data_IF_421982213220
#
_entry.id   IF_421982213220
#
_cell.length_a   1.000
_cell.length_b   1.000
_cell.length_c   1.000
_cell.angle_alpha   90.00
_cell.angle_beta   90.00
_cell.angle_gamma   90.00
#
_symmetry.space_group_name_H-M   'P 1'
#
loop_
_entity.id
_entity.type
_entity.pdbx_description
1 polymer ?
#
# COMPACT_ATOMS: atom_id res chain seq x y z
N UNK A 1 81.72 -2.36 30.05
CA UNK A 1 82.85 -3.56 29.19
C UNK A 1 82.41 -4.18 28.63
N UNK A 2 82.40 -5.03 27.01
CA UNK A 2 84.23 -4.75 26.29
C UNK A 2 83.26 -4.88 24.98
N UNK A 3 83.55 -4.30 23.99
CA UNK A 3 84.35 -4.44 22.15
C UNK A 3 83.32 -6.21 21.79
N UNK A 4 82.74 -5.08 20.20
CA UNK A 4 83.54 -5.31 19.31
C UNK A 4 83.68 -6.37 19.20
N UNK A 5 83.86 -7.27 17.78
CA UNK A 5 84.11 -6.86 16.45
C UNK A 5 83.70 -8.49 15.66
N UNK A 6 83.00 -8.51 14.15
CA UNK A 6 83.52 -8.57 12.68
C UNK A 6 83.76 -10.00 12.45
N UNK A 7 83.50 -10.26 11.70
CA UNK A 7 83.64 -10.80 10.07
C UNK A 7 83.02 -11.75 9.36
N UNK A 8 82.87 -11.09 7.70
CA UNK A 8 82.73 -11.70 6.46
C UNK A 8 81.57 -12.28 6.18
N UNK A 9 81.06 -12.31 5.51
CA UNK A 9 81.02 -12.45 3.44
C UNK A 9 81.06 -13.90 3.11
N UNK A 10 80.33 -14.68 2.80
CA UNK A 10 79.83 -14.57 1.72
C UNK A 10 79.59 -16.12 1.12
N UNK A 11 78.24 -16.48 0.32
CA UNK A 11 77.43 -16.39 -0.37
C UNK A 11 76.42 -17.35 -1.17
N UNK A 12 75.64 -17.72 -1.04
CA UNK A 12 75.05 -18.74 -2.08
C UNK A 12 73.43 -19.05 -1.43
N UNK A 13 72.21 -18.56 -2.40
CA UNK A 13 71.38 -19.36 -3.21
C UNK A 13 70.47 -20.02 -2.11
N UNK A 14 69.44 -19.51 -1.71
CA UNK A 14 67.97 -19.84 -1.41
C UNK A 14 66.95 -19.63 -2.22
N UNK A 15 66.47 -21.08 -2.85
CA UNK A 15 65.44 -21.19 -4.27
C UNK A 15 63.84 -20.78 -3.14
N UNK A 16 63.26 -20.23 -3.61
CA UNK A 16 61.42 -20.33 -4.17
C UNK A 16 60.79 -20.64 -2.99
N UNK A 17 60.00 -19.72 -2.77
CA UNK A 17 59.39 -19.76 -0.79
C UNK A 17 57.72 -20.11 -1.90
N UNK A 18 57.51 -21.30 -1.41
CA UNK A 18 55.87 -21.48 -1.79
C UNK A 18 55.22 -20.53 -1.29
N UNK A 19 54.15 -20.43 -2.27
CA UNK A 19 52.47 -19.57 -1.89
C UNK A 19 52.00 -20.42 -1.58
N UNK A 20 51.16 -20.52 -0.83
CA UNK A 20 50.05 -21.29 -0.13
C UNK A 20 48.85 -20.56 -0.64
N UNK A 21 47.72 -21.58 -1.89
CA UNK A 21 46.61 -20.51 -2.56
C UNK A 21 45.85 -20.43 -1.01
N UNK A 22 45.59 -18.72 -0.38
CA UNK A 22 44.22 -18.42 0.23
C UNK A 22 43.10 -18.88 -0.45
N UNK A 23 42.32 -19.80 0.28
CA UNK A 23 41.09 -20.47 0.02
C UNK A 23 39.72 -19.01 -0.10
N UNK A 24 39.54 -18.29 -1.03
CA UNK A 24 38.42 -17.08 -0.71
C UNK A 24 37.54 -17.74 -0.67
N UNK A 25 36.29 -18.09 0.11
CA UNK A 25 35.14 -18.51 0.45
C UNK A 25 34.06 -17.48 -0.62
N UNK A 26 34.25 -17.47 -1.48
CA UNK A 26 33.35 -16.54 -2.26
C UNK A 26 31.66 -16.61 -1.70
N UNK A 27 31.35 -15.86 -0.99
CA UNK A 27 30.06 -15.80 -0.16
C UNK A 27 29.42 -15.47 -1.79
N UNK A 28 28.68 -16.00 -2.35
CA UNK A 28 27.83 -16.32 -3.40
C UNK A 28 26.33 -15.72 -2.80
N UNK A 29 26.18 -14.53 -2.95
CA UNK A 29 25.00 -13.73 -2.68
C UNK A 29 24.11 -14.18 -4.08
N UNK A 30 23.02 -15.01 -3.76
CA UNK A 30 21.71 -15.51 -4.32
C UNK A 30 21.22 -14.13 -4.19
N UNK A 31 21.67 -13.24 -5.71
CA UNK A 31 20.98 -12.19 -6.17
C UNK A 31 19.54 -13.07 -6.78
N UNK A 32 18.28 -13.73 -6.65
CA UNK A 32 17.10 -13.86 -6.95
C UNK A 32 16.89 -12.83 -8.01
N UNK A 33 17.07 -13.47 -9.26
CA UNK A 33 16.59 -12.45 -10.10
C UNK A 33 15.21 -12.30 -9.76
N UNK A 34 14.87 -10.88 -10.12
CA UNK A 34 13.06 -10.20 -9.42
C UNK A 34 12.55 -11.25 -11.36
N UNK A 35 11.50 -11.82 -11.01
CA UNK A 35 10.92 -12.59 -12.44
C UNK A 35 10.25 -10.85 -13.38
N UNK A 36 10.68 -10.42 -14.20
CA UNK A 36 9.77 -9.33 -14.69
C UNK A 36 8.26 -9.09 -14.56
N UNK A 37 7.85 -8.55 -13.44
CA UNK A 37 6.37 -7.95 -13.62
C UNK A 37 6.36 -7.26 -14.63
N UNK A 38 4.41 -7.63 -14.73
CA UNK A 38 3.87 -6.70 -15.82
C UNK A 38 3.61 -4.83 -15.68
N UNK A 39 3.99 -4.86 -14.19
CA UNK A 39 3.66 -3.28 -13.71
C UNK A 39 5.01 -3.33 -12.38
N UNK A 40 5.95 -1.80 -13.00
CA UNK A 40 7.12 -1.07 -12.28
C UNK A 40 6.28 -1.13 -10.48
N UNK A 41 6.69 -2.26 -9.56
CA UNK A 41 6.76 -2.24 -8.32
C UNK A 41 7.11 -1.31 -7.54
N UNK A 42 8.60 -0.84 -8.41
CA UNK A 42 9.36 0.22 -7.63
C UNK A 42 8.88 1.47 -8.03
N UNK A 43 7.37 1.70 -8.71
CA UNK A 43 6.78 3.09 -8.68
C UNK A 43 5.82 2.89 -8.42
N UNK A 44 5.59 4.59 -7.90
CA UNK A 44 4.09 4.67 -7.94
C UNK A 44 2.89 4.69 -9.24
N UNK A 45 2.02 3.81 -7.71
CA UNK A 45 0.87 3.22 -9.06
C UNK A 45 -0.61 3.29 -8.34
N UNK A 46 -1.60 3.19 -9.20
CA UNK A 46 -2.95 2.90 -8.59
C UNK A 46 -3.15 1.96 -9.36
N UNK A 47 -4.18 0.57 -8.76
CA UNK A 47 -4.63 -0.73 -9.31
C UNK A 47 -5.74 -0.61 -8.97
N UNK A 48 -6.66 -1.19 -9.72
CA UNK A 48 -8.08 -1.17 -9.82
C UNK A 48 -7.95 -2.70 -9.87
N UNK A 49 -8.68 -3.22 -8.79
CA UNK A 49 -8.97 -4.85 -8.77
C UNK A 49 -10.47 -5.04 -9.01
N UNK A 50 -11.48 -5.61 -9.72
CA UNK A 50 -12.60 -5.66 -9.90
C UNK A 50 -13.27 -6.80 -9.00
N UNK A 51 -13.83 -6.94 -7.95
CA UNK A 51 -14.52 -7.99 -7.09
C UNK A 51 -15.27 -8.10 -7.68
N UNK A 52 -16.56 -7.15 -8.25
CA UNK A 52 -17.93 -7.42 -8.80
C UNK A 52 -18.08 -6.46 -10.31
N UNK A 53 -19.04 -6.72 -11.15
CA UNK A 53 -19.49 -5.52 -12.58
C UNK A 53 -19.58 -4.30 -11.56
N UNK A 54 -19.73 -3.75 -10.72
CA UNK A 54 -20.26 -2.15 -10.49
C UNK A 54 -18.78 -1.66 -9.19
N UNK A 55 -18.20 -2.77 -8.29
CA UNK A 55 -17.37 -2.38 -7.22
C UNK A 55 -15.86 -3.08 -7.32
N UNK A 56 -14.62 -2.44 -7.19
CA UNK A 56 -13.11 -3.10 -7.22
C UNK A 56 -12.68 -2.30 -5.56
N UNK A 57 -11.78 -3.67 -5.34
CA UNK A 57 -10.58 -3.21 -4.55
C UNK A 57 -9.71 -2.33 -5.31
N UNK A 58 -9.48 -1.27 -4.54
CA UNK A 58 -8.54 0.03 -4.74
C UNK A 58 -7.27 0.25 -4.17
N UNK A 59 -5.96 -0.18 -4.66
CA UNK A 59 -4.93 0.26 -3.99
C UNK A 59 -4.10 0.79 -5.30
N UNK A 60 -3.11 1.89 -4.04
CA UNK A 60 -2.15 2.67 -3.90
C UNK A 60 -0.95 2.00 -3.59
N UNK A 61 -0.21 1.62 -4.80
CA UNK A 61 1.50 0.78 -3.86
C UNK A 61 2.38 2.53 -4.44
N UNK A 62 3.00 2.06 -3.15
CA UNK A 62 3.87 3.95 -2.96
C UNK A 62 4.90 2.87 -1.87
N UNK A 63 5.94 2.88 -2.25
CA UNK A 63 6.98 1.82 -1.88
C UNK A 63 8.67 3.27 -1.36
N UNK A 64 8.73 3.56 -0.56
CA UNK A 64 9.69 4.58 -0.25
C UNK A 64 11.20 4.05 -0.36
N UNK A 65 11.20 2.89 -0.68
CA UNK A 65 12.24 2.63 -0.54
C UNK A 65 12.65 2.82 -2.21
N UNK A 66 12.32 3.70 -2.96
CA UNK A 66 12.34 4.08 -4.44
C UNK A 66 13.48 5.52 -4.38
N UNK A 67 13.20 6.00 -3.14
CA UNK A 67 13.73 7.48 -2.87
C UNK A 67 15.37 7.31 -2.71
N UNK A 68 15.82 8.31 -3.25
CA UNK A 68 17.25 8.69 -2.89
C UNK A 68 17.79 8.48 -1.52
N UNK A 69 18.65 8.17 -1.18
CA UNK A 69 19.48 8.27 0.54
C UNK A 69 18.55 9.56 1.44
N UNK A 70 19.21 10.74 0.20
CA UNK A 70 19.06 12.06 1.16
C UNK A 70 17.40 12.25 1.32
N UNK A 71 16.77 12.39 0.11
CA UNK A 71 15.65 12.12 0.65
C UNK A 71 14.79 11.57 1.26
N UNK A 72 15.32 10.33 1.45
CA UNK A 72 14.67 9.13 2.89
C UNK A 72 15.41 9.44 3.81
N UNK A 73 16.17 10.60 4.22
CA UNK A 73 16.42 10.80 5.68
C UNK A 73 15.28 11.36 6.58
N UNK A 74 14.24 12.22 5.92
CA UNK A 74 12.90 12.98 6.81
C UNK A 74 12.58 12.34 6.97
N UNK A 75 11.98 10.74 6.34
CA UNK A 75 11.27 9.97 6.34
C UNK A 75 11.08 9.14 7.49
N UNK A 76 12.76 9.08 7.79
CA UNK A 76 13.25 7.97 8.75
C UNK A 76 12.82 7.71 10.20
N UNK A 77 12.34 8.76 10.54
CA UNK A 77 12.21 9.03 11.77
C UNK A 77 10.65 8.33 12.39
N UNK A 78 10.15 8.99 11.45
CA UNK A 78 8.47 8.44 11.47
C UNK A 78 8.31 6.86 11.27
N UNK A 79 9.32 7.16 9.51
CA UNK A 79 9.12 5.25 9.58
C UNK A 79 9.99 3.99 10.45
N UNK A 80 11.17 4.81 10.53
CA UNK A 80 11.75 4.08 12.11
C UNK A 80 10.89 3.58 13.26
N UNK A 81 9.75 4.79 14.07
CA UNK A 81 9.01 4.89 15.03
C UNK A 81 7.86 3.55 14.54
N UNK A 82 7.22 4.02 13.88
CA UNK A 82 5.98 2.96 12.96
C UNK A 82 6.48 1.49 12.59
N UNK A 83 7.38 1.06 12.25
CA UNK A 83 8.76 0.20 11.99
C UNK A 83 8.91 -0.53 13.24
N UNK A 84 9.42 0.47 14.31
CA UNK A 84 9.58 -0.11 15.42
C UNK A 84 8.21 -1.46 16.15
N UNK A 85 7.10 -0.07 16.43
CA UNK A 85 5.58 -0.39 17.05
C UNK A 85 5.66 -1.68 16.16
N UNK A 86 5.21 -1.50 15.02
CA UNK A 86 5.18 -2.99 13.96
C UNK A 86 6.01 -3.52 14.44
N UNK A 87 7.06 -3.90 14.35
CA UNK A 87 8.14 -4.73 15.02
C UNK A 87 7.82 -5.54 16.00
N UNK A 88 7.37 -4.75 16.79
CA UNK A 88 7.13 -5.42 18.48
C UNK A 88 5.64 -5.66 17.98
N UNK A 89 4.45 -5.21 17.45
CA UNK A 89 3.41 -5.95 17.42
C UNK A 89 3.37 -7.23 16.80
N UNK A 90 4.09 -7.24 15.62
CA UNK A 90 3.87 -8.21 14.86
C UNK A 90 5.08 -9.79 15.64
N UNK A 91 6.04 -8.92 16.27
CA UNK A 91 6.39 -10.38 17.13
C UNK A 91 5.49 -10.62 18.31
N UNK A 92 4.62 -9.89 18.98
CA UNK A 92 3.68 -9.99 20.24
C UNK A 92 2.56 -11.00 19.16
N UNK A 93 2.06 -10.40 18.33
CA UNK A 93 1.12 -11.15 17.39
C UNK A 93 1.44 -12.97 16.71
N UNK A 94 2.77 -12.74 16.40
CA UNK A 94 3.55 -13.96 16.07
C UNK A 94 3.62 -15.13 17.26
N UNK A 95 3.89 -14.81 18.48
CA UNK A 95 3.39 -15.46 19.82
C UNK A 95 2.50 -15.87 20.27
N UNK A 96 1.61 -14.74 19.90
CA UNK A 96 -0.27 -15.25 20.03
C UNK A 96 -0.58 -16.21 19.42
N UNK A 97 -0.58 -16.13 17.79
CA UNK A 97 -0.89 -16.81 17.27
C UNK A 97 -0.55 -18.29 17.45
N UNK A 98 0.43 -18.28 17.16
CA UNK A 98 1.23 -19.96 17.25
C UNK A 98 1.52 -20.69 18.97
N UNK A 99 0.49 -19.78 19.91
CA UNK A 99 0.28 -20.15 21.37
C UNK A 99 -0.39 -21.27 20.99
N UNK A 100 -0.75 -22.69 21.57
CA UNK A 100 -1.97 -23.58 21.31
C UNK A 100 -2.05 -23.48 22.81
N UNK A 101 -2.08 -22.52 23.57
CA UNK A 101 -2.92 -22.61 25.16
C UNK A 101 -4.23 -21.44 24.66
N UNK A 102 -5.31 -22.84 25.16
CA UNK A 102 -6.70 -22.99 24.99
C UNK A 102 -7.44 -20.79 25.08
N UNK A 103 -6.84 -20.43 25.70
CA UNK A 103 -7.07 -18.83 26.30
C UNK A 103 -6.26 -18.08 24.89
N UNK A 104 -5.25 -18.07 24.79
CA UNK A 104 -4.77 -17.19 23.50
C UNK A 104 -5.43 -17.23 22.07
N UNK A 105 -5.57 -19.12 22.02
CA UNK A 105 -6.57 -19.22 20.63
C UNK A 105 -7.47 -18.80 20.32
N UNK A 106 -9.01 -18.63 21.67
CA UNK A 106 -10.12 -17.63 21.96
C UNK A 106 -9.48 -16.62 21.44
N UNK A 107 -8.47 -15.91 21.77
CA UNK A 107 -8.38 -14.22 21.94
C UNK A 107 -8.03 -13.95 20.61
N UNK A 108 -7.22 -15.11 19.78
CA UNK A 108 -6.68 -14.67 18.43
C UNK A 108 -8.00 -14.98 17.33
N UNK A 109 -8.79 -15.94 17.80
CA UNK A 109 -10.23 -15.58 17.25
C UNK A 109 -11.04 -14.77 17.42
N UNK A 110 -11.38 -14.06 18.49
CA UNK A 110 -12.11 -12.73 18.65
C UNK A 110 -11.58 -12.04 17.82
N UNK A 111 -10.17 -11.58 17.75
CA UNK A 111 -9.40 -10.18 17.41
C UNK A 111 -9.25 -10.77 15.85
N UNK A 112 -9.33 -11.88 15.02
CA UNK A 112 -9.63 -11.97 13.89
C UNK A 112 -11.05 -11.55 13.47
N UNK A 113 -12.10 -11.90 13.69
CA UNK A 113 -13.32 -11.67 13.97
C UNK A 113 -13.73 -10.52 14.08
N UNK A 114 -13.02 -9.69 14.89
CA UNK A 114 -13.17 -8.08 14.85
C UNK A 114 -12.37 -7.39 13.87
N UNK A 115 -11.45 -7.79 13.29
CA UNK A 115 -10.53 -7.39 12.24
C UNK A 115 -11.72 -8.00 10.98
N UNK A 116 -12.10 -8.53 10.73
CA UNK A 116 -13.02 -9.31 9.72
C UNK A 116 -14.33 -8.54 9.53
N UNK A 117 -14.71 -7.41 10.33
CA UNK A 117 -15.70 -6.38 11.05
C UNK A 117 -15.64 -5.33 10.17
N UNK A 118 -14.34 -5.06 10.21
CA UNK A 118 -13.47 -3.77 9.76
C UNK A 118 -13.71 -3.80 8.18
N UNK A 119 -14.49 -2.55 6.93
CA UNK A 119 -14.97 -2.51 5.94
C UNK A 119 -13.48 -2.49 5.00
N UNK A 120 -13.47 -3.29 4.08
CA UNK A 120 -12.43 -3.35 3.44
C UNK A 120 -11.88 -2.03 2.66
N UNK A 121 -12.62 -1.51 2.43
CA UNK A 121 -12.26 0.35 1.82
C UNK A 121 -11.65 0.96 2.53
N UNK A 122 -11.65 0.45 3.54
CA UNK A 122 -10.78 1.48 4.61
C UNK A 122 -9.20 1.21 4.67
N UNK A 123 -8.99 -0.35 4.41
CA UNK A 123 -7.78 -0.36 3.46
C UNK A 123 -7.29 0.01 2.43
N UNK A 124 -8.34 0.45 1.08
CA UNK A 124 -8.44 0.57 0.28
C UNK A 124 -7.59 2.37 0.81
N UNK A 125 -8.48 3.20 1.31
CA UNK A 125 -7.83 4.59 2.12
C UNK A 125 -7.09 4.44 2.40
N UNK A 126 -6.27 3.80 3.35
CA UNK A 126 -5.41 3.62 3.86
C UNK A 126 -3.64 3.70 2.92
N UNK A 127 -4.04 2.56 1.63
CA UNK A 127 -3.26 2.90 0.74
C UNK A 127 -2.58 3.95 0.02
N UNK A 128 -3.40 5.22 0.13
CA UNK A 128 -2.82 6.45 -0.70
C UNK A 128 -1.59 6.89 0.48
N UNK A 129 -1.17 7.28 -0.05
CA UNK A 129 -0.26 8.21 0.71
C UNK A 129 -0.44 9.86 0.81
N UNK A 130 0.78 9.89 1.71
CA UNK A 130 -0.36 11.58 1.90
C UNK A 130 0.94 12.36 0.56
N UNK A 131 0.37 13.94 0.57
CA UNK A 131 0.60 14.67 -0.85
C UNK A 131 1.88 14.58 -0.89
N UNK A 132 2.13 15.30 0.41
CA UNK A 132 3.43 16.05 0.54
C UNK A 132 4.67 15.08 0.20
N UNK A 133 4.26 13.28 0.67
CA UNK A 133 4.98 12.52 1.16
C UNK A 133 4.88 11.52 -0.86
N UNK A 134 4.13 12.17 -1.46
CA UNK A 134 3.62 11.09 -2.35
C UNK A 134 4.62 11.26 -3.73
N UNK A 135 4.99 10.05 -3.75
CA UNK A 135 6.09 9.91 -4.98
C UNK A 135 5.45 10.26 -6.40
N UNK A 136 6.78 11.69 -6.94
CA UNK A 136 6.33 11.74 -8.56
C UNK A 136 7.12 11.17 -9.48
N UNK A 137 7.09 11.01 -10.43
CA UNK A 137 8.18 11.03 -11.78
C UNK A 137 7.75 12.27 -12.52
N UNK A 138 9.23 12.63 -13.40
CA UNK A 138 9.33 14.08 -13.92
C UNK A 138 10.17 13.09 -15.22
N UNK A 139 9.48 14.07 -16.35
CA UNK A 139 10.05 13.84 -17.61
C UNK A 139 11.69 13.60 -18.05
N UNK A 140 11.88 12.51 -18.61
CA UNK A 140 13.23 12.37 -18.67
C UNK A 140 13.90 13.32 -19.44
N UNK A 141 13.39 14.24 -20.15
CA UNK A 141 13.96 15.27 -21.00
C UNK A 141 14.42 16.04 -20.13
N UNK A 142 13.52 16.92 -19.25
CA UNK A 142 13.96 17.78 -17.99
C UNK A 142 14.93 17.26 -17.13
N UNK A 143 14.73 16.01 -16.68
CA UNK A 143 15.57 15.25 -16.08
C UNK A 143 17.05 15.61 -16.02
N UNK A 144 17.34 15.34 -17.86
CA UNK A 144 18.10 15.40 -18.20
C UNK A 144 18.77 17.07 -18.20
N UNK A 145 18.23 18.01 -18.70
CA UNK A 145 18.16 19.34 -18.84
C UNK A 145 18.76 19.86 -17.33
N UNK A 146 18.36 19.46 -15.81
CA UNK A 146 18.70 20.04 -14.49
C UNK A 146 19.87 19.44 -14.04
N UNK A 147 20.06 19.93 -13.09
CA UNK A 147 21.18 19.79 -11.99
C UNK A 147 21.20 18.21 -11.24
N UNK A 148 19.51 18.08 -11.35
CA UNK A 148 19.65 16.90 -10.10
C UNK A 148 19.10 15.60 -11.68
N UNK A 149 20.12 14.74 -11.56
CA UNK A 149 19.82 13.55 -11.79
C UNK A 149 19.05 12.38 -11.45
N UNK A 150 18.11 12.56 -10.57
CA UNK A 150 16.99 11.82 -9.85
C UNK A 150 15.53 12.43 -11.34
N UNK A 151 15.16 10.89 -11.40
CA UNK A 151 14.01 11.28 -12.17
C UNK A 151 12.21 11.24 -11.19
N UNK A 152 12.84 10.84 -10.00
CA UNK A 152 11.95 10.64 -9.04
C UNK A 152 12.12 11.67 -8.13
N UNK A 153 11.15 12.27 -7.07
CA UNK A 153 10.89 13.12 -5.67
C UNK A 153 10.12 13.08 -5.59
N UNK A 154 9.81 13.18 -3.56
CA UNK A 154 8.77 13.43 -3.54
C UNK A 154 8.11 15.14 -4.05
N UNK A 155 6.47 15.06 -3.55
CA UNK A 155 5.34 16.06 -3.87
C UNK A 155 6.21 17.33 -3.60
N UNK A 156 6.70 17.44 -1.75
CA UNK A 156 7.21 18.16 -1.26
C UNK A 156 8.79 19.21 -2.17
N UNK A 157 9.10 18.44 -2.07
CA UNK A 157 10.73 18.48 -2.82
C UNK A 157 10.54 19.23 -4.50
N UNK A 158 9.55 18.30 -5.07
CA UNK A 158 8.57 19.11 -7.00
C UNK A 158 8.52 20.68 -6.41
N UNK A 159 7.81 20.75 -5.21
CA UNK A 159 7.14 22.21 -4.63
C UNK A 159 8.28 23.40 -4.29
N UNK A 160 8.99 23.12 -3.49
CA UNK A 160 10.83 23.66 -3.10
C UNK A 160 11.34 23.87 -4.09
N UNK A 161 11.32 22.79 -5.34
CA UNK A 161 12.11 23.07 -6.47
C UNK A 161 11.43 23.55 -7.33
N UNK A 162 9.84 24.07 -7.37
CA UNK A 162 9.26 24.50 -8.15
C UNK A 162 9.16 24.43 -9.88
N UNK A 163 8.91 22.52 -9.42
CA UNK A 163 8.64 21.59 -11.06
C UNK A 163 7.28 22.35 -11.53
N UNK A 164 7.54 22.87 -12.62
CA UNK A 164 6.12 23.10 -13.15
C UNK A 164 5.33 21.58 -13.69
N UNK A 165 4.24 21.93 -13.38
CA UNK A 165 3.38 20.40 -13.35
C UNK A 165 2.79 20.14 -14.72
N UNK A 166 3.60 19.92 -15.78
CA UNK A 166 3.65 20.27 -16.96
C UNK A 166 4.59 19.34 -17.21
N UNK A 167 5.61 19.00 -16.48
CA UNK A 167 6.74 18.31 -16.00
C UNK A 167 6.63 16.97 -15.56
N UNK A 168 5.64 16.67 -14.51
CA UNK A 168 4.92 15.65 -13.85
C UNK A 168 4.53 15.02 -14.24
N UNK A 169 4.76 13.47 -14.48
CA UNK A 169 4.36 12.52 -15.28
C UNK A 169 3.12 12.22 -13.93
N UNK A 170 1.73 12.15 -14.71
CA UNK A 170 0.35 11.73 -13.94
C UNK A 170 0.75 10.53 -13.80
N UNK A 171 -0.26 9.84 -12.24
CA UNK A 171 0.21 8.64 -11.48
C UNK A 171 -0.80 7.73 -12.72
N UNK A 172 0.01 6.51 -12.81
CA UNK A 172 -0.84 5.73 -14.14
C UNK A 172 -1.81 4.99 -12.58
N UNK A 173 -3.39 4.60 -13.39
CA UNK A 173 -4.20 3.85 -12.72
C UNK A 173 -4.08 2.62 -13.75
N UNK A 174 -3.92 1.31 -12.79
CA UNK A 174 -4.01 0.10 -13.85
C UNK A 174 -5.70 -0.38 -14.01
N UNK A 175 -5.97 -0.57 -14.89
CA UNK A 175 -7.03 -1.61 -14.97
C UNK A 175 -7.72 -2.47 -16.07
N UNK A 176 -8.45 -3.46 -15.79
CA UNK A 176 -8.86 -4.61 -16.78
C UNK A 176 -9.64 -3.85 -18.03
N UNK A 177 -9.39 -4.14 -19.38
CA UNK A 177 -10.02 -3.55 -20.49
C UNK A 177 -12.06 -3.79 -20.11
N UNK A 178 -11.90 -4.80 -19.90
CA UNK A 178 -14.07 -4.87 -19.58
C UNK A 178 -14.68 -3.79 -18.33
N UNK A 179 -13.23 -3.11 -17.60
CA UNK A 179 -13.75 -2.15 -16.58
C UNK A 179 -13.68 -0.55 -17.03
N UNK A 180 -14.87 -0.25 -16.99
CA UNK A 180 -15.12 1.42 -17.69
C UNK A 180 -14.45 2.36 -16.67
N UNK A 181 -13.22 3.30 -17.01
CA UNK A 181 -12.59 3.89 -16.11
C UNK A 181 -13.72 4.94 -15.23
N UNK A 182 -15.01 5.48 -15.96
CA UNK A 182 -15.82 6.19 -15.44
C UNK A 182 -16.33 5.52 -14.03
N UNK A 183 -16.17 4.06 -14.36
CA UNK A 183 -16.98 3.40 -12.44
C UNK A 183 -15.87 3.46 -12.42
N UNK A 184 -14.81 3.21 -12.02
CA UNK A 184 -13.86 3.29 -11.15
C UNK A 184 -13.67 4.71 -10.54
N UNK A 185 -13.89 6.36 -11.40
CA UNK A 185 -13.77 7.36 -11.10
C UNK A 185 -14.68 7.78 -9.99
N UNK A 186 -16.21 7.44 -10.88
CA UNK A 186 -17.44 7.23 -10.16
C UNK A 186 -17.27 6.60 -8.56
N UNK A 187 -16.08 5.16 -8.36
CA UNK A 187 -16.37 4.81 -7.00
C UNK A 187 -15.47 5.25 -6.28
N UNK A 188 -14.13 6.37 -6.68
CA UNK A 188 -13.50 6.93 -6.13
C UNK A 188 -14.23 8.61 -5.80
N UNK A 189 -14.84 9.09 -6.07
CA UNK A 189 -15.81 9.85 -5.83
C UNK A 189 -16.85 9.52 -4.37
N UNK A 190 -16.93 8.40 -4.54
CA UNK A 190 -17.79 7.62 -3.52
C UNK A 190 -17.04 7.74 -2.38
N UNK A 191 -15.84 6.71 -2.74
CA UNK A 191 -14.70 6.67 -1.27
C UNK A 191 -14.76 8.38 -0.30
N UNK A 192 -14.32 9.23 -1.52
CA UNK A 192 -14.10 10.41 -0.72
C UNK A 192 -15.27 10.99 -0.12
N UNK A 193 -16.33 11.34 -0.61
CA UNK A 193 -17.57 11.70 -0.53
C UNK A 193 -18.09 11.40 1.33
N UNK A 194 -18.02 9.73 0.72
CA UNK A 194 -18.87 9.39 1.77
C UNK A 194 -17.97 8.82 3.50
N UNK A 195 -16.70 8.52 2.78
CA UNK A 195 -15.61 8.76 4.08
C UNK A 195 -15.30 9.23 4.60
N UNK A 196 -15.16 10.73 4.54
CA UNK A 196 -14.45 11.83 5.57
C UNK A 196 -15.27 11.74 6.90
N UNK A 197 -16.96 12.11 6.75
CA UNK A 197 -17.40 12.31 7.85
C UNK A 197 -18.02 11.17 8.66
N UNK A 198 -17.79 10.07 7.64
CA UNK A 198 -18.15 8.58 8.95
C UNK A 198 -16.64 8.17 9.54
N UNK A 199 -15.57 8.76 8.89
CA UNK A 199 -14.24 8.14 9.65
C UNK A 199 -13.86 9.19 10.80
N UNK A 200 -14.34 10.68 10.23
CA UNK A 200 -14.10 11.56 11.37
C UNK A 200 -14.77 11.30 12.27
N UNK A 201 -15.76 10.95 12.40
CA UNK A 201 -17.16 10.79 13.69
C UNK A 201 -16.56 9.41 14.28
N UNK A 202 -16.18 8.58 13.68
CA UNK A 202 -15.78 7.23 14.51
C UNK A 202 -14.14 7.27 15.31
N UNK A 203 -13.59 8.49 14.25
CA UNK A 203 -12.36 8.57 15.39
C UNK A 203 -12.40 9.58 16.31
N UNK A 204 -13.25 10.43 16.41
CA UNK A 204 -13.37 11.07 17.53
C UNK A 204 -13.84 10.16 18.65
N UNK A 205 -15.45 9.14 18.04
CA UNK A 205 -15.62 8.30 19.47
C UNK A 205 -14.46 7.29 19.59
N UNK A 206 -13.41 6.49 18.86
CA UNK A 206 -12.58 5.62 19.48
C UNK A 206 -11.85 6.64 20.31
N UNK A 207 -11.36 7.73 20.05
CA UNK A 207 -10.23 8.82 21.22
C UNK A 207 -11.23 8.99 22.48
N UNK A 208 -12.52 8.73 22.59
CA UNK A 208 -13.35 9.17 23.73
C UNK A 208 -13.44 7.83 24.51
N UNK A 209 -13.48 7.03 23.42
CA UNK A 209 -13.55 5.54 23.88
C UNK A 209 -12.23 4.68 24.39
N UNK A 210 -11.18 4.92 23.77
CA UNK A 210 -9.79 4.52 24.76
C UNK A 210 -9.65 4.79 26.22
N UNK A 211 -9.74 6.13 26.74
CA UNK A 211 -9.80 6.48 28.24
C UNK A 211 -10.69 5.69 29.22
N UNK A 212 -11.91 5.36 28.58
CA UNK A 212 -12.75 4.68 28.93
C UNK A 212 -12.38 3.22 29.15
N UNK A 213 -11.48 2.57 28.00
CA UNK A 213 -11.11 1.57 28.13
C UNK A 213 -9.63 0.97 28.75
N UNK A 214 -9.16 2.08 29.15
CA UNK A 214 -7.62 2.13 30.22
C UNK A 214 -8.27 1.17 31.52
N UNK A 215 -9.00 1.48 32.41
CA UNK A 215 -9.10 0.40 33.45
C UNK A 215 -9.13 -0.89 33.42
N UNK A 216 -9.53 -1.45 32.63
CA UNK A 216 -9.28 -2.92 32.09
C UNK A 216 -7.90 -3.10 31.90
N UNK A 217 -6.87 -2.52 31.32
CA UNK A 217 -5.85 -2.12 30.88
C UNK A 217 -4.87 -2.77 32.70
N UNK A 218 -5.23 -2.91 34.03
CA UNK A 218 -4.62 -2.56 34.91
C UNK A 218 -5.03 -4.31 35.38
N UNK A 219 -5.84 -5.58 34.70
CA UNK A 219 -6.09 -6.75 34.94
C UNK A 219 -4.68 -7.46 34.48
N UNK A 220 -3.71 -8.15 35.89
CA UNK A 220 -2.55 -8.78 34.72
C UNK A 220 -3.53 -10.32 34.05
N UNK A 221 -4.26 -10.41 33.73
CA UNK A 221 -5.07 -12.10 33.35
C UNK A 221 -5.30 -12.15 32.13
N UNK A 222 -5.37 -10.95 31.52
CA UNK A 222 -6.08 -10.77 30.20
C UNK A 222 -5.55 -9.83 29.94
N UNK A 223 -4.81 -9.64 28.46
CA UNK A 223 -4.92 -8.78 27.45
C UNK A 223 -5.99 -7.85 27.14
N UNK A 224 -5.90 -6.49 26.93
CA UNK A 224 -6.92 -5.64 26.94
C UNK A 224 -7.60 -5.31 25.52
N UNK A 225 -8.04 -6.62 24.90
CA UNK A 225 -8.84 -6.74 23.67
C UNK A 225 -9.41 -5.77 23.66
N UNK A 226 -10.45 -5.16 24.23
CA UNK A 226 -11.26 -3.98 24.00
C UNK A 226 -11.02 -2.95 23.64
N UNK A 227 -9.83 -2.35 24.31
CA UNK A 227 -9.13 -1.47 24.44
C UNK A 227 -7.88 -1.06 23.33
N UNK A 228 -7.32 -1.91 23.25
CA UNK A 228 -6.25 -2.47 21.79
C UNK A 228 -6.79 -2.25 20.41
N UNK A 229 -8.39 -2.68 20.43
CA UNK A 229 -9.34 -2.71 19.45
C UNK A 229 -9.19 -1.48 19.19
N UNK A 230 -10.61 -0.49 20.15
CA UNK A 230 -10.63 0.72 20.11
C UNK A 230 -9.66 1.82 19.65
N UNK A 231 -8.24 1.62 20.11
CA UNK A 231 -6.88 2.28 19.61
C UNK A 231 -6.46 1.83 18.00
N UNK A 232 -6.77 0.33 17.96
CA UNK A 232 -6.57 0.07 16.52
C UNK A 232 -7.90 0.40 15.33
N UNK A 233 -8.47 0.44 16.20
CA UNK A 233 -9.47 1.11 15.49
C UNK A 233 -9.68 3.01 14.88
N UNK A 234 -9.12 3.13 15.90
CA UNK A 234 -8.80 5.02 15.99
C UNK A 234 -7.74 5.01 14.93
N UNK A 235 -6.91 4.11 14.79
CA UNK A 235 -5.81 4.32 14.07
C UNK A 235 -6.46 3.91 12.43
N UNK A 236 -7.28 3.28 12.61
CA UNK A 236 -7.40 2.81 11.16
C UNK A 236 -8.43 4.08 10.49
N UNK A 237 -9.50 4.88 11.45
CA UNK A 237 -10.25 5.57 10.94
C UNK A 237 -9.59 6.96 10.68
N UNK A 238 -8.69 7.46 11.60
CA UNK A 238 -7.47 8.14 11.21
C UNK A 238 -6.70 8.25 9.62
N UNK A 239 -6.48 7.17 9.53
CA UNK A 239 -5.20 6.84 8.54
C UNK A 239 -6.46 6.72 7.08
N UNK A 240 -7.49 6.33 7.10
CA UNK A 240 -8.76 6.48 6.35
C UNK A 240 -9.34 8.18 6.40
N UNK A 241 -9.16 8.78 7.22
CA UNK A 241 -8.88 10.16 6.84
C UNK A 241 -8.31 11.24 6.19
N UNK A 242 -6.88 10.12 6.45
CA UNK A 242 -6.02 11.13 5.97
C UNK A 242 -5.46 10.48 4.18
N UNK A 243 -5.73 9.71 4.21
CA UNK A 243 -6.35 8.90 3.25
C UNK A 243 -7.54 9.23 1.64
N UNK A 244 -7.85 9.86 2.23
CA UNK A 244 -9.34 10.88 1.98
C UNK A 244 -8.87 11.92 1.02
N UNK A 245 -8.37 12.82 2.46
CA UNK A 245 -7.56 14.25 2.15
C UNK A 245 -6.60 14.17 0.50
N UNK A 246 -5.69 13.15 0.34
CA UNK A 246 -4.90 12.52 0.06
C UNK A 246 -5.08 12.27 -2.13
N UNK A 247 -6.69 11.17 -1.83
CA UNK A 247 -7.41 11.18 -2.77
C UNK A 247 -7.88 12.56 -3.40
N UNK A 248 -8.89 13.18 -2.77
CA UNK A 248 -9.04 14.84 -3.03
C UNK A 248 -7.89 15.58 -3.94
N UNK A 249 -6.84 15.47 -3.53
CA UNK A 249 -5.57 16.12 -4.45
C UNK A 249 -5.50 14.92 -5.81
N UNK A 250 -5.70 13.48 -5.70
CA UNK A 250 -5.59 12.75 -6.56
C UNK A 250 -6.63 13.16 -7.78
N UNK A 251 -7.24 13.41 -7.53
CA UNK A 251 -9.54 13.83 -8.06
C UNK A 251 -9.25 15.06 -8.58
N UNK A 252 -8.18 16.08 -8.11
CA UNK A 252 -8.03 17.29 -9.24
C UNK A 252 -8.60 17.59 -10.38
N UNK A 253 -9.84 17.94 -10.69
CA UNK A 253 -9.84 18.41 -12.12
C UNK A 253 -9.17 19.39 -12.29
N UNK A 254 -8.71 19.22 -14.05
CA UNK A 254 -8.06 20.71 -14.60
C UNK A 254 -9.22 21.47 -15.15
N UNK A 255 -10.18 22.08 -14.51
CA UNK A 255 -10.91 23.06 -14.87
C UNK A 255 -11.23 23.83 -13.50
N UNK A 256 -10.52 23.12 -12.03
CA UNK A 256 -11.22 23.90 -10.70
C UNK A 256 -9.62 24.22 -10.36
N UNK A 257 -9.90 25.88 -9.67
CA UNK A 257 -8.99 26.44 -9.19
C UNK A 257 -8.70 25.80 -7.70
N UNK A 258 -7.93 25.82 -6.86
CA UNK A 258 -7.74 24.94 -5.50
C UNK A 258 -8.89 25.11 -4.48
N UNK A 259 -9.58 24.54 -4.34
CA UNK A 259 -10.59 24.85 -3.44
C UNK A 259 -10.12 24.61 -2.05
N UNK A 260 -10.77 25.53 -1.51
CA UNK A 260 -10.51 25.83 0.43
C UNK A 260 -10.89 24.85 0.98
N UNK A 261 -9.89 24.34 1.89
CA UNK A 261 -10.25 23.25 2.91
C UNK A 261 -11.73 23.09 3.20
N UNK A 262 -12.07 21.43 3.40
CA UNK A 262 -13.46 21.32 3.31
C UNK A 262 -13.92 21.57 4.40
N UNK A 263 -14.12 23.18 4.89
CA UNK A 263 -15.07 23.65 6.48
C UNK A 263 -16.18 24.50 5.46
N UNK A 264 -17.12 24.59 4.28
CA UNK A 264 -18.23 25.03 3.72
C UNK A 264 -19.14 23.85 3.58
N UNK A 265 -20.20 24.07 3.97
CA UNK A 265 -21.55 23.55 3.49
C UNK A 265 -21.92 24.74 2.44
N UNK A 266 -22.20 23.51 1.03
CA UNK A 266 -23.18 24.12 0.06
C UNK A 266 -22.36 24.58 -1.00
N UNK A 267 -22.42 23.80 -2.32
CA UNK A 267 -23.38 23.40 -3.19
C UNK A 267 -23.41 21.82 -3.76
N UNK A 268 -23.87 20.56 -3.71
CA UNK A 268 -23.84 19.50 -4.61
C UNK A 268 -23.95 20.17 -6.67
N UNK A 269 -23.03 20.54 -6.65
CA UNK A 269 -22.90 20.81 -8.31
C UNK A 269 -22.44 19.41 -8.55
N UNK A 270 -23.24 18.72 -9.42
CA UNK A 270 -23.30 17.39 -9.82
C UNK A 270 -21.71 17.84 -11.04
N UNK A 271 -20.64 17.95 -10.48
CA UNK A 271 -19.62 18.27 -11.25
C UNK A 271 -19.53 16.58 -12.27
N UNK A 272 -19.86 16.12 -13.90
CA UNK A 272 -19.87 15.23 -14.19
C UNK A 272 -18.27 15.12 -14.67
N UNK A 273 -17.17 14.98 -14.06
CA UNK A 273 -15.97 15.01 -14.41
C UNK A 273 -15.71 13.74 -15.17
N UNK A 274 -15.13 13.96 -16.12
CA UNK A 274 -15.05 13.25 -17.44
C UNK A 274 -13.62 12.31 -16.78
N UNK A 275 -12.93 11.18 -17.52
CA UNK A 275 -11.45 10.24 -16.93
C UNK A 275 -10.68 11.19 -17.78
N UNK A 276 -10.89 12.33 -18.46
CA UNK A 276 -9.73 12.72 -19.15
C UNK A 276 -9.60 14.20 -18.45
N UNK A 277 -10.47 14.49 -17.25
CA UNK A 277 -10.51 15.65 -16.67
C UNK A 277 -9.49 15.78 -15.48
N UNK A 278 -9.01 14.23 -15.04
CA UNK A 278 -8.44 14.44 -13.83
C UNK A 278 -6.66 14.56 -13.93
N UNK A 279 -6.07 15.67 -13.20
CA UNK A 279 -4.88 16.16 -13.50
C UNK A 279 -3.72 15.48 -12.93
N UNK A 280 -3.91 14.67 -12.16
CA UNK A 280 -2.80 13.53 -11.51
C UNK A 280 -3.12 12.00 -11.59
N UNK A 281 -3.90 11.90 -12.42
CA UNK A 281 -4.40 10.58 -12.60
C UNK A 281 -4.41 9.86 -14.21
N UNK A 282 -3.71 9.33 -14.66
CA UNK A 282 -4.10 8.49 -15.88
C UNK A 282 -4.45 6.86 -15.75
N UNK A 283 -5.30 6.69 -16.59
CA UNK A 283 -5.98 5.49 -16.74
C UNK A 283 -5.36 4.16 -17.82
N UNK A 284 -4.62 3.54 -17.58
CA UNK A 284 -4.53 2.57 -18.26
C UNK A 284 -4.95 1.04 -18.11
N UNK A 285 -4.98 0.49 -19.13
CA UNK A 285 -5.16 -0.64 -19.53
C UNK A 285 -3.89 -1.72 -19.06
N UNK A 286 -4.49 -2.78 -18.72
CA UNK A 286 -3.21 -4.19 -18.37
C UNK A 286 -3.49 -4.96 -19.06
N UNK A 287 -3.25 -5.42 -20.27
CA UNK A 287 -3.51 -6.89 -20.49
C UNK A 287 -3.26 -8.18 -19.91
N UNK A 288 -2.62 -7.66 -18.71
CA UNK A 288 -1.95 -8.88 -17.87
C UNK A 288 -3.13 -9.32 -16.76
N UNK A 289 -3.91 -8.11 -16.44
CA UNK A 289 -5.02 -7.92 -15.72
C UNK A 289 -6.29 -9.05 -16.23
N UNK A 290 -6.66 -8.71 -17.47
CA UNK A 290 -7.82 -9.29 -18.01
C UNK A 290 -7.42 -11.33 -18.74
N UNK A 291 -5.98 -11.16 -19.18
CA UNK A 291 -6.19 -12.88 -18.73
C UNK A 291 -5.67 -13.49 -18.01
N UNK A 292 -5.88 -13.40 -16.57
CA UNK A 292 -5.81 -13.76 -14.90
C UNK A 292 -7.40 -13.92 -14.98
N UNK A 293 -8.23 -12.87 -15.25
CA UNK A 293 -10.37 -12.82 -15.49
C UNK A 293 -10.14 -13.71 -16.48
N UNK A 294 -9.59 -13.82 -17.39
CA UNK A 294 -10.44 -14.78 -18.36
C UNK A 294 -10.09 -16.08 -18.58
N UNK A 295 -8.82 -16.53 -17.90
CA UNK A 295 -8.48 -17.87 -17.66
C UNK A 295 -9.11 -18.67 -16.38
N UNK A 296 -9.66 -17.91 -15.51
CA UNK A 296 -10.22 -18.64 -14.43
C UNK A 296 -11.97 -18.15 -14.21
N UNK A 297 -12.74 -17.58 -15.23
CA UNK A 297 -14.11 -16.86 -15.77
C UNK A 297 -14.34 -18.27 -16.76
N UNK A 298 -15.39 -18.92 -16.52
CA UNK A 298 -16.22 -19.20 -17.58
C UNK A 298 -17.42 -18.26 -17.92
N UNK A 299 -16.96 -17.41 -19.03
CA UNK A 299 -17.37 -15.92 -18.59
C UNK A 299 -18.50 -16.37 -19.52
N UNK A 300 -20.03 -17.61 -19.86
CA UNK A 300 -20.43 -17.77 -20.57
C UNK A 300 -21.87 -17.83 -20.35
N UNK A 301 -22.55 -16.75 -18.79
CA UNK A 301 -23.51 -16.33 -18.84
C UNK A 301 -23.70 -14.75 -19.02
N UNK A 302 -23.61 -14.79 -20.42
CA UNK A 302 -24.53 -13.48 -20.65
C UNK A 302 -26.12 -13.28 -20.68
N UNK A 303 -26.69 -13.74 -19.72
CA UNK A 303 -27.45 -13.16 -19.72
C UNK A 303 -27.73 -11.89 -18.83
N UNK A 304 -28.06 -11.31 -20.09
CA UNK A 304 -28.67 -9.34 -19.59
C UNK A 304 -29.83 -9.20 -18.78
N UNK A 305 -29.01 -9.16 -17.42
CA UNK A 305 -30.38 -8.90 -16.04
C UNK A 305 -29.64 -8.19 -15.35
N UNK A 306 -29.68 -6.57 -14.88
CA UNK A 306 -28.88 -5.35 -13.94
C UNK A 306 -28.52 -5.66 -12.82
N UNK A 307 -28.21 -7.16 -12.31
CA UNK A 307 -27.88 -7.53 -11.61
C UNK A 307 -26.53 -7.35 -10.71
N UNK A 308 -26.17 -7.12 -9.69
CA UNK A 308 -24.54 -7.04 -9.17
C UNK A 308 -23.98 -8.78 -8.93
N UNK A 309 -23.23 -8.73 -9.26
CA UNK A 309 -22.73 -10.40 -9.81
C UNK A 309 -21.08 -10.48 -9.38
N UNK A 310 -20.46 -10.96 -8.40
CA UNK A 310 -19.48 -10.88 -8.08
C UNK A 310 -18.27 -11.83 -9.07
N UNK A 311 -17.11 -11.34 -9.43
CA UNK A 311 -16.40 -11.55 -10.55
C UNK A 311 -15.03 -12.05 -10.28
N UNK A 312 -14.72 -11.60 -9.05
CA UNK A 312 -13.36 -12.34 -8.28
C UNK A 312 -13.60 -14.11 -7.56
N UNK A 313 -12.72 -14.30 -7.64
CA UNK A 313 -12.59 -15.86 -6.86
C UNK A 313 -11.10 -15.88 -6.15
N UNK A 314 -11.25 -16.85 -5.56
CA UNK A 314 -9.49 -17.38 -4.98
C UNK A 314 -8.58 -17.55 -5.89
N UNK A 315 -8.95 -18.19 -6.51
CA UNK A 315 -7.83 -19.09 -7.53
C UNK A 315 -7.29 -17.05 -8.35
N UNK A 316 -8.40 -16.21 -8.65
CA UNK A 316 -7.92 -15.01 -9.44
C UNK A 316 -7.54 -14.17 -8.31
N UNK A 317 -7.44 -13.90 -6.78
CA UNK A 317 -6.61 -13.73 -5.96
C UNK A 317 -5.42 -14.35 -5.97
N UNK A 318 -5.14 -15.69 -6.21
CA UNK A 318 -3.74 -16.02 -6.13
C UNK A 318 -2.75 -15.63 -7.15
N UNK A 319 -3.99 -15.82 -8.56
CA UNK A 319 -2.61 -15.43 -9.65
C UNK A 319 -2.54 -13.69 -9.82
N UNK A 320 -3.40 -13.44 -9.39
CA UNK A 320 -3.02 -12.07 -9.03
C UNK A 320 -1.89 -11.61 -8.29
N UNK A 321 -1.82 -12.23 -7.15
CA UNK A 321 -0.76 -11.69 -5.69
C UNK A 321 0.51 -12.22 -6.51
N UNK A 322 0.18 -13.81 -7.52
CA UNK A 322 1.56 -14.08 -7.75
C UNK A 322 2.15 -13.12 -9.41
N UNK A 323 1.40 -13.02 -10.35
CA UNK A 323 2.05 -12.25 -11.46
C UNK A 323 2.55 -10.63 -11.19
N UNK A 324 1.89 -10.08 -10.52
CA UNK A 324 2.01 -8.70 -10.08
C UNK A 324 2.75 -8.73 -8.66
N UNK A 325 3.50 -9.63 -8.02
CA UNK A 325 4.35 -9.66 -6.76
C UNK A 325 3.68 -9.06 -5.89
N UNK A 326 2.14 -9.25 -5.52
CA UNK A 326 1.77 -8.31 -4.64
C UNK A 326 1.19 -9.16 -3.64
N UNK A 327 1.53 -10.15 -2.45
CA UNK A 327 1.56 -11.20 -1.71
C UNK A 327 0.95 -10.63 -0.04
N UNK A 328 1.23 -9.11 -0.04
CA UNK A 328 0.52 -8.24 1.23
C UNK A 328 -0.86 -8.23 0.77
N UNK A 329 -1.19 -8.46 -0.36
CA UNK A 329 -2.86 -7.96 -0.53
C UNK A 329 -3.75 -8.69 -0.86
N UNK A 330 -3.23 -10.62 -0.15
CA UNK A 330 -4.21 -11.84 -0.45
C UNK A 330 -5.42 -11.97 0.17
N UNK A 331 -4.66 -11.57 1.36
CA UNK A 331 -5.24 -11.43 2.77
C UNK A 331 -6.74 -10.37 2.75
N UNK A 332 -6.58 -8.96 2.09
CA UNK A 332 -6.87 -7.58 2.02
C UNK A 332 -8.17 -8.27 0.71
N UNK A 333 -7.50 -8.63 -0.25
CA UNK A 333 -8.67 -9.45 -1.35
C UNK A 333 -9.71 -10.37 -1.15
N UNK A 334 -9.16 -11.40 -0.27
CA UNK A 334 -9.98 -12.23 0.34
C UNK A 334 -11.01 -11.80 1.35
N UNK A 335 -11.09 -10.87 2.02
CA UNK A 335 -11.46 -9.86 2.94
C UNK A 335 -12.69 -9.28 2.11
N UNK A 336 -12.47 -8.74 1.18
CA UNK A 336 -13.20 -8.30 0.19
C UNK A 336 -14.12 -9.08 -0.62
N UNK A 337 -13.99 -10.11 -0.88
CA UNK A 337 -14.04 -10.97 -1.45
C UNK A 337 -15.39 -11.79 -0.40
N UNK A 338 -15.27 -11.79 0.69
CA UNK A 338 -15.96 -12.56 1.52
C UNK A 338 -17.21 -11.24 1.72
N UNK A 339 -16.65 -10.25 2.58
CA UNK A 339 -17.49 -8.92 2.44
C UNK A 339 -18.83 -8.96 1.40
N UNK A 340 -18.18 -8.48 0.43
CA UNK A 340 -19.14 -8.26 -1.07
C UNK A 340 -20.21 -9.38 -1.35
N UNK A 341 -19.34 -10.95 -1.19
CA UNK A 341 -20.32 -11.92 -0.70
C UNK A 341 -21.38 -11.63 -0.15
N UNK A 342 -20.91 -11.70 1.40
CA UNK A 342 -21.69 -11.56 2.33
C UNK A 342 -22.92 -10.33 2.12
N UNK A 343 -22.89 -8.95 1.28
CA UNK A 343 -23.63 -8.33 1.21
C UNK A 343 -24.67 -8.29 -0.16
N UNK A 344 -24.16 -9.20 -0.91
CA UNK A 344 -24.91 -9.54 -2.04
C UNK A 344 -26.17 -10.68 -1.63
N UNK A 345 -25.42 -11.45 -0.46
CA UNK A 345 -26.84 -12.57 -0.34
C UNK A 345 -27.56 -12.08 0.57
N UNK A 346 -27.37 -10.82 1.39
CA UNK A 346 -28.42 -10.09 2.00
C UNK A 346 -29.49 -9.50 1.25
N UNK A 347 -28.73 -8.79 0.34
CA UNK A 347 -28.99 -8.30 -0.70
C UNK A 347 -30.44 -9.01 -1.82
N UNK A 348 -30.23 -10.19 -1.98
CA UNK A 348 -30.85 -11.07 -2.40
C UNK A 348 -32.00 -11.40 -1.71
N UNK A 349 -31.42 -11.94 -0.54
CA UNK A 349 -32.36 -12.51 0.57
C UNK A 349 -33.69 -11.09 0.97
N UNK A 350 -33.49 -9.82 1.12
CA UNK A 350 -34.13 -9.18 1.11
C UNK A 350 -35.26 -8.49 -0.17
N UNK A 351 -34.50 -9.01 -0.96
CA UNK A 351 -35.72 -8.94 -2.09
C UNK A 351 -36.60 -9.89 -2.38
N UNK A 352 -36.28 -11.12 -1.78
CA UNK A 352 -37.11 -12.33 -1.94
C UNK A 352 -38.15 -12.03 -0.44
N UNK A 353 -37.86 -11.24 0.61
CA UNK A 353 -38.87 -11.81 1.69
C UNK A 353 -40.08 -10.29 1.15
#
# INVERSE_FOLDING_TARGET
MVVSSVLKRQAGRLRIGEVRPALFIGRCQSSSAKVATPIDNDSIYVLSIPITNYKSYIFCNHQPSVLDVTQAKSISWVTKLEEKITSVASKGWKKLNESEISVNVKIVRLIKKLLDTIPYEENCLKSFPSQKWMIREVNDDYAKQTTHSSTRFMQSQADELKIPSSQIKPIPLYHPKFQSPTTILNQLYSFRDDAYKTHLKYSILCAIGIPISLPFALVPIVPNVPGFYIAYRLYCNVKALLGVKHLDYLLEDCTHKPSAPANASSEKKAIQSTVNDTKHIAFEHVDHLDAIYSSNTSLSDHNLLSDEKIIITPDIIDGLCQNFDLPHLKEDLLKALRQESHRLKKAENTQQS
#
